data_IF_146696532773
#
_entry.id   IF_146696532773
#
_cell.length_a   1.000
_cell.length_b   1.000
_cell.length_c   1.000
_cell.angle_alpha   90.00
_cell.angle_beta   90.00
_cell.angle_gamma   90.00
#
_symmetry.space_group_name_H-M   'P 1'
#
loop_
_entity.id
_entity.type
_entity.pdbx_description
1 polymer ?
#
# COMPACT_ATOMS: atom_id res chain seq x y z
N UNK A 1 52.89 -16.53 -53.86
CA UNK A 1 52.15 -15.25 -53.48
C UNK A 1 50.61 -14.93 -54.41
N UNK A 2 49.93 -15.38 -53.25
CA UNK A 2 48.44 -14.70 -53.26
C UNK A 2 47.97 -14.39 -52.06
N UNK A 3 47.01 -12.67 -52.23
CA UNK A 3 46.43 -12.12 -51.13
C UNK A 3 45.32 -12.74 -49.93
N UNK A 4 46.24 -12.33 -49.31
CA UNK A 4 44.74 -12.09 -47.33
C UNK A 4 44.04 -11.13 -48.28
N UNK A 5 42.62 -11.53 -47.63
CA UNK A 5 41.74 -10.90 -47.26
C UNK A 5 40.61 -10.74 -45.69
N UNK A 6 40.94 -10.06 -44.97
CA UNK A 6 40.65 -10.02 -43.49
C UNK A 6 39.79 -10.28 -43.19
N UNK A 7 39.00 -11.70 -42.61
CA UNK A 7 37.58 -12.18 -42.02
C UNK A 7 37.67 -11.35 -40.95
N UNK A 8 37.20 -10.08 -41.11
CA UNK A 8 36.50 -8.81 -39.37
C UNK A 8 35.72 -9.76 -38.68
N UNK A 9 35.97 -10.37 -37.75
CA UNK A 9 35.32 -11.20 -36.40
C UNK A 9 33.85 -10.34 -36.17
N UNK A 10 32.99 -10.03 -36.75
CA UNK A 10 32.07 -9.61 -35.93
C UNK A 10 31.12 -9.90 -34.42
N UNK A 11 31.64 -9.55 -33.64
CA UNK A 11 31.24 -9.76 -32.22
C UNK A 11 30.22 -8.88 -32.01
N UNK A 12 29.15 -9.33 -32.47
CA UNK A 12 27.75 -8.79 -31.76
C UNK A 12 27.38 -9.03 -30.76
N UNK A 13 27.97 -8.04 -29.42
CA UNK A 13 27.60 -8.07 -28.36
C UNK A 13 25.95 -8.11 -28.35
N UNK A 14 25.11 -8.80 -27.95
CA UNK A 14 23.83 -8.52 -27.79
C UNK A 14 23.93 -8.17 -26.45
N UNK A 15 23.63 -7.00 -26.21
CA UNK A 15 23.61 -6.31 -24.72
C UNK A 15 21.86 -6.24 -24.43
N UNK A 16 21.40 -7.16 -23.80
CA UNK A 16 20.66 -7.61 -23.37
C UNK A 16 20.00 -6.57 -21.67
N UNK A 17 19.73 -5.60 -22.46
CA UNK A 17 19.50 -4.64 -21.21
C UNK A 17 18.59 -5.10 -20.23
N UNK A 18 18.71 -6.20 -19.40
CA UNK A 18 17.79 -6.20 -17.96
C UNK A 18 16.99 -4.85 -17.26
N UNK A 19 15.82 -4.32 -18.13
CA UNK A 19 15.22 -3.33 -17.42
C UNK A 19 14.29 -3.64 -16.03
N UNK A 20 15.70 -3.48 -15.03
CA UNK A 20 15.62 -3.62 -13.58
C UNK A 20 14.30 -2.79 -13.12
N UNK A 21 13.24 -3.60 -13.06
CA UNK A 21 11.69 -3.12 -12.25
C UNK A 21 11.88 -2.35 -11.26
N UNK A 22 12.25 -1.17 -11.05
CA UNK A 22 12.78 -0.28 -9.94
C UNK A 22 11.41 -0.13 -9.26
N UNK A 23 11.20 -1.30 -7.75
CA UNK A 23 10.07 -0.78 -7.04
C UNK A 23 10.03 0.34 -6.22
N UNK A 24 8.79 0.90 -6.09
CA UNK A 24 8.41 2.15 -6.09
C UNK A 24 9.41 2.45 -4.62
N UNK A 25 9.96 3.34 -4.38
CA UNK A 25 11.02 3.67 -3.58
C UNK A 25 9.70 4.66 -2.37
N UNK A 26 9.44 4.59 -1.28
CA UNK A 26 9.31 4.75 0.09
C UNK A 26 7.06 4.16 -0.44
N UNK A 27 6.59 4.91 0.16
CA UNK A 27 5.06 4.77 0.10
C UNK A 27 3.93 5.80 -0.20
N UNK A 28 2.83 5.17 -1.14
CA UNK A 28 2.32 5.61 -1.79
C UNK A 28 0.54 4.74 -1.64
N UNK A 29 0.05 5.26 -0.43
CA UNK A 29 -1.43 4.90 -0.60
C UNK A 29 -2.41 5.18 -0.29
N UNK A 30 -3.06 5.69 -1.56
CA UNK A 30 -4.31 5.76 -1.88
C UNK A 30 -5.37 5.56 -0.63
N UNK A 31 -5.91 6.46 -0.78
CA UNK A 31 -7.15 6.28 0.08
C UNK A 31 -8.39 7.16 -0.13
N UNK A 32 -9.88 6.61 -0.48
CA UNK A 32 -11.29 6.51 -0.32
C UNK A 32 -11.67 6.83 0.31
N UNK A 33 -12.15 7.72 1.44
CA UNK A 33 -12.91 7.13 2.18
C UNK A 33 -14.11 8.18 3.09
N UNK A 34 -15.08 7.53 2.45
CA UNK A 34 -16.92 8.42 2.38
C UNK A 34 -17.44 8.31 3.78
N UNK A 35 -17.80 9.80 3.71
CA UNK A 35 -18.48 10.95 3.26
C UNK A 35 -17.39 12.13 3.43
N UNK A 36 -15.95 11.53 4.30
CA UNK A 36 -15.02 12.39 4.94
C UNK A 36 -14.80 13.39 3.90
N UNK A 37 -14.73 14.45 3.84
CA UNK A 37 -14.40 15.60 2.75
C UNK A 37 -13.63 17.10 3.50
N UNK A 38 -12.22 17.38 2.59
CA UNK A 38 -11.69 18.37 3.12
C UNK A 38 -11.07 18.19 4.36
N UNK A 39 -10.85 17.09 4.67
CA UNK A 39 -10.20 16.90 6.59
C UNK A 39 -9.39 15.87 6.27
N UNK A 40 -8.61 15.87 7.29
CA UNK A 40 -7.69 15.00 7.72
C UNK A 40 -7.81 13.85 8.24
N UNK A 41 -7.50 12.74 7.80
CA UNK A 41 -7.26 11.65 7.77
C UNK A 41 -6.05 11.04 8.65
N UNK A 42 -6.07 9.76 9.57
CA UNK A 42 -4.77 9.56 9.66
C UNK A 42 -4.81 7.74 9.32
N UNK A 43 -3.29 7.09 9.61
CA UNK A 43 -2.72 5.88 9.92
C UNK A 43 -2.48 5.93 11.19
N UNK A 44 -2.82 4.70 11.87
CA UNK A 44 -2.65 4.65 13.32
C UNK A 44 -1.95 3.06 13.35
N UNK A 45 -1.16 2.83 14.61
CA UNK A 45 -0.14 1.92 14.07
C UNK A 45 -0.23 1.37 16.22
N UNK A 46 -0.34 -0.16 16.17
CA UNK A 46 -0.10 -0.55 17.58
C UNK A 46 1.43 -0.41 18.22
N UNK A 47 1.75 0.28 19.22
CA UNK A 47 3.52 0.42 19.78
C UNK A 47 3.11 -0.05 21.40
N UNK A 48 3.73 -1.42 21.55
CA UNK A 48 3.05 -2.52 22.64
C UNK A 48 1.79 -2.63 22.92
N UNK A 49 1.42 -1.65 23.81
CA UNK A 49 0.52 -1.15 24.43
C UNK A 49 -0.68 -0.24 23.86
N UNK A 50 0.06 0.59 23.70
CA UNK A 50 -0.56 1.93 23.19
C UNK A 50 -0.77 2.48 21.82
N UNK A 51 -1.36 2.99 21.22
CA UNK A 51 -2.02 3.32 20.04
C UNK A 51 -1.35 4.73 19.64
N UNK A 52 -0.83 4.57 18.24
CA UNK A 52 0.03 6.11 17.89
C UNK A 52 -0.28 6.36 16.30
N UNK A 53 -0.24 7.70 16.41
CA UNK A 53 -0.60 7.44 14.67
C UNK A 53 0.83 7.96 14.01
N UNK A 54 0.93 7.26 12.97
CA UNK A 54 1.97 6.76 11.79
C UNK A 54 2.24 8.05 10.91
N UNK A 55 0.94 8.59 10.17
CA UNK A 55 0.72 8.99 8.98
C UNK A 55 -0.97 9.27 9.03
N UNK A 56 -0.38 10.45 8.15
CA UNK A 56 -1.74 11.42 7.72
C UNK A 56 -1.87 11.65 6.59
N UNK A 57 -3.01 12.17 5.93
CA UNK A 57 -2.91 12.47 4.60
C UNK A 57 -4.47 13.75 4.59
N UNK A 58 -4.48 14.39 3.64
CA UNK A 58 -5.57 15.31 3.59
C UNK A 58 -6.72 15.17 2.56
N UNK A 59 -7.91 14.50 2.67
CA UNK A 59 -8.92 14.66 1.81
C UNK A 59 -9.49 15.52 1.35
N UNK A 60 -9.55 15.64 -0.40
CA UNK A 60 -10.06 16.53 -0.81
C UNK A 60 -11.82 16.24 -0.94
N UNK A 61 -12.47 16.91 -1.67
CA UNK A 61 -13.88 17.17 -2.08
C UNK A 61 -14.84 16.02 -2.49
N UNK A 62 -14.16 15.16 -3.04
CA UNK A 62 -14.20 13.75 -3.74
C UNK A 62 -14.31 12.65 -2.45
N UNK A 63 -13.53 12.98 -1.53
CA UNK A 63 -13.14 12.02 -0.15
C UNK A 63 -12.03 11.16 -0.44
N UNK A 64 -11.04 11.65 -1.29
CA UNK A 64 -9.72 11.27 -2.03
C UNK A 64 -8.71 11.93 -1.18
N UNK A 65 -7.54 10.97 -0.75
CA UNK A 65 -6.12 11.38 -0.51
C UNK A 65 -5.19 10.26 -0.63
N UNK A 66 -3.65 10.91 -0.33
CA UNK A 66 -3.23 9.59 -0.60
C UNK A 66 -2.17 10.37 0.48
N UNK A 67 -1.55 8.62 1.52
CA UNK A 67 -0.46 8.87 2.02
C UNK A 67 0.64 8.68 1.49
N UNK A 68 1.44 9.40 1.35
CA UNK A 68 2.57 9.53 0.32
C UNK A 68 3.96 9.81 1.37
N UNK A 69 5.24 9.31 1.33
CA UNK A 69 6.34 9.39 1.35
C UNK A 69 7.65 8.65 1.23
N UNK A 70 8.67 8.85 1.31
CA UNK A 70 9.89 8.89 0.80
C UNK A 70 10.22 7.30 1.42
N UNK A 71 10.50 7.10 2.25
CA UNK A 71 10.04 6.19 3.18
C UNK A 71 8.99 5.21 3.64
N UNK A 72 9.24 3.74 3.78
CA UNK A 72 7.95 3.19 4.17
C UNK A 72 7.79 3.23 5.59
N UNK A 73 6.92 2.96 5.95
CA UNK A 73 6.10 2.40 7.15
C UNK A 73 6.86 1.22 7.66
N UNK A 74 6.61 0.69 9.07
CA UNK A 74 7.40 -0.56 9.37
C UNK A 74 5.78 -1.36 8.91
N UNK A 75 6.39 -2.39 8.51
CA UNK A 75 5.10 -3.44 8.08
C UNK A 75 4.17 -4.11 9.97
N UNK A 76 2.99 -4.43 9.50
CA UNK A 76 2.19 -4.99 10.40
C UNK A 76 0.53 -4.32 10.66
N UNK A 77 -0.02 -4.44 11.81
CA UNK A 77 -1.60 -3.93 11.88
C UNK A 77 -1.17 -2.50 12.01
N UNK A 78 -1.94 -2.13 10.94
CA UNK A 78 -2.73 -0.97 11.04
C UNK A 78 -3.41 -0.38 11.39
N UNK A 79 -4.79 0.51 11.44
CA UNK A 79 -5.77 1.01 11.63
C UNK A 79 -6.16 2.90 10.42
N UNK A 80 -7.07 2.81 10.17
CA UNK A 80 -7.37 4.17 9.43
C UNK A 80 -8.81 4.70 10.61
N UNK A 81 -7.94 5.81 10.86
CA UNK A 81 -8.47 6.70 11.81
C UNK A 81 -8.70 8.04 11.36
N UNK A 82 -10.49 8.78 11.77
CA UNK A 82 -11.31 9.66 11.05
C UNK A 82 -11.00 10.93 12.04
N UNK A 83 -11.25 12.14 11.11
CA UNK A 83 -10.61 13.70 12.39
C UNK A 83 -10.86 13.62 13.75
N UNK A 84 -12.21 12.59 13.84
CA UNK A 84 -12.68 12.77 15.25
C UNK A 84 -12.19 11.63 16.03
N UNK A 85 -10.67 11.28 15.66
CA UNK A 85 -9.86 9.80 15.92
C UNK A 85 -11.14 8.79 16.26
N UNK A 86 -11.82 8.79 15.86
CA UNK A 86 -12.53 6.92 15.61
C UNK A 86 -11.68 6.08 14.69
N UNK A 87 -11.60 5.10 15.01
CA UNK A 87 -11.03 3.85 14.34
C UNK A 87 -12.27 3.13 13.78
N UNK A 88 -11.71 3.54 12.06
CA UNK A 88 -12.89 3.13 11.01
C UNK A 88 -12.61 1.54 10.57
N UNK A 89 -11.34 1.04 10.37
CA UNK A 89 -11.14 -0.21 10.48
C UNK A 89 -9.56 -0.98 10.19
N UNK A 90 -9.45 -1.92 10.66
CA UNK A 90 -7.96 -2.56 10.39
C UNK A 90 -7.13 -2.72 9.21
N UNK A 91 -5.99 -2.78 8.92
CA UNK A 91 -5.45 -3.04 7.71
C UNK A 91 -4.31 -3.89 7.79
N UNK A 92 -3.00 -4.48 6.76
CA UNK A 92 -1.90 -4.63 7.20
C UNK A 92 -1.37 -3.74 6.08
N UNK A 93 -0.29 -3.36 6.75
CA UNK A 93 1.00 -2.56 6.04
C UNK A 93 1.73 -3.64 5.28
N UNK A 94 1.43 -3.86 3.71
CA UNK A 94 2.25 -4.69 3.29
C UNK A 94 4.14 -3.79 3.24
N UNK A 95 4.54 -4.62 2.46
CA UNK A 95 6.03 -4.68 2.05
C UNK A 95 5.96 -3.70 1.08
N UNK A 96 5.24 -3.72 -0.06
CA UNK A 96 5.38 -2.93 -1.14
C UNK A 96 4.87 -1.05 -1.21
N UNK A 97 3.86 -0.98 -0.63
CA UNK A 97 3.22 0.27 0.36
C UNK A 97 2.54 0.77 -1.12
N UNK A 98 2.21 0.23 -1.89
CA UNK A 98 1.88 1.21 -3.09
C UNK A 98 0.16 0.60 -3.86
N UNK A 99 -0.49 0.16 -2.33
CA UNK A 99 -1.84 -0.18 -2.82
C UNK A 99 -3.01 0.89 -2.77
N UNK A 100 -4.64 0.56 -2.18
CA UNK A 100 -5.25 1.38 -2.74
C UNK A 100 -6.52 1.27 -1.46
N UNK A 101 -7.07 1.88 -0.99
CA UNK A 101 -8.01 1.80 0.16
C UNK A 101 -9.43 2.38 -0.33
N UNK A 102 -10.34 1.81 -0.08
CA UNK A 102 -11.53 1.95 -0.49
C UNK A 102 -13.01 2.14 0.65
N UNK A 103 -13.16 2.86 1.16
CA UNK A 103 -13.80 2.87 2.11
C UNK A 103 -15.40 3.41 2.44
N UNK A 104 -16.03 2.95 3.22
CA UNK A 104 -16.83 4.11 3.90
C UNK A 104 -16.82 3.99 5.51
N UNK A 105 -17.26 4.96 6.04
CA UNK A 105 -17.42 5.09 7.67
C UNK A 105 -18.79 4.60 8.12
N UNK A 106 -19.48 4.32 7.75
CA UNK A 106 -20.63 3.90 7.84
C UNK A 106 -21.14 2.25 7.84
N UNK A 107 -19.86 1.76 6.63
CA UNK A 107 -19.80 0.62 6.46
C UNK A 107 -18.39 -0.10 6.51
N UNK A 108 -18.21 -0.01 7.69
CA UNK A 108 -16.71 0.05 8.39
C UNK A 108 -16.31 -1.37 7.32
N UNK A 109 -16.90 -2.79 7.94
CA UNK A 109 -16.24 -3.93 8.10
C UNK A 109 -16.31 -4.13 6.23
N UNK A 110 -16.59 -3.13 5.12
CA UNK A 110 -16.43 -3.63 3.92
C UNK A 110 -15.76 -2.81 3.33
N UNK A 111 -14.81 -2.51 3.88
CA UNK A 111 -13.65 -1.77 3.64
C UNK A 111 -12.52 -2.75 2.30
N UNK A 112 -12.25 -2.33 1.34
CA UNK A 112 -11.55 -2.98 0.54
C UNK A 112 -10.27 -2.19 0.19
N UNK A 113 -8.60 -3.53 0.08
CA UNK A 113 -7.87 -2.69 -0.38
C UNK A 113 -7.54 -3.64 -1.63
N UNK A 114 -7.29 -2.67 -2.59
CA UNK A 114 -6.86 -3.20 -3.61
C UNK A 114 -5.44 -2.60 -3.77
N UNK A 115 -4.87 -4.16 -4.49
CA UNK A 115 -3.32 -4.24 -4.78
C UNK A 115 -2.46 -4.60 -4.03
N UNK A 116 -2.92 -5.37 -2.90
CA UNK A 116 -2.16 -5.86 -1.54
C UNK A 116 -2.76 -7.07 -1.30
N UNK A 117 -2.34 -8.22 -1.86
CA UNK A 117 -2.66 -9.70 -1.78
C UNK A 117 -2.78 -10.00 -0.28
N UNK A 118 -1.84 -9.52 0.64
CA UNK A 118 -1.68 -9.78 2.07
C UNK A 118 -2.80 -9.23 2.51
N UNK A 119 -3.28 -8.33 2.71
CA UNK A 119 -4.54 -7.74 3.12
C UNK A 119 -5.49 -8.42 2.63
N UNK A 120 -6.02 -9.26 1.58
CA UNK A 120 -6.46 -9.99 1.02
C UNK A 120 -6.88 -11.16 1.78
N UNK A 121 -5.64 -12.11 2.18
CA UNK A 121 -5.40 -12.77 3.05
C UNK A 121 -5.50 -12.34 4.49
N UNK A 122 -5.71 -11.12 5.24
CA UNK A 122 -5.67 -10.50 6.26
C UNK A 122 -7.40 -10.55 6.65
N UNK A 123 -8.07 -9.67 5.94
CA UNK A 123 -9.41 -9.33 5.69
C UNK A 123 -10.10 -11.03 5.95
N UNK A 124 -10.26 -11.93 5.14
CA UNK A 124 -10.51 -13.21 5.32
C UNK A 124 -10.12 -13.92 6.53
N UNK A 125 -9.07 -13.96 7.16
CA UNK A 125 -8.68 -14.14 8.36
C UNK A 125 -9.20 -13.54 9.48
N UNK A 126 -9.58 -12.15 9.31
CA UNK A 126 -10.21 -11.52 10.48
C UNK A 126 -11.46 -11.89 10.49
N UNK A 127 -12.38 -12.29 9.62
CA UNK A 127 -14.10 -12.29 9.35
C UNK A 127 -14.27 -13.73 9.58
N UNK A 128 -13.35 -14.89 9.52
CA UNK A 128 -13.31 -16.07 9.78
C UNK A 128 -12.89 -15.87 11.28
N UNK A 129 -12.16 -14.85 12.19
CA UNK A 129 -12.05 -15.39 13.29
C UNK A 129 -12.96 -14.48 14.17
N UNK A 130 -13.57 -13.22 13.62
CA UNK A 130 -14.70 -12.80 14.33
C UNK A 130 -16.33 -13.84 14.55
N UNK A 131 -16.30 -14.56 13.29
CA UNK A 131 -17.71 -15.89 13.20
C UNK A 131 -17.56 -16.56 14.12
N UNK A 132 -16.10 -17.06 14.46
CA UNK A 132 -15.78 -17.99 15.54
C UNK A 132 -15.89 -17.71 16.98
N UNK A 133 -15.30 -16.25 17.07
CA UNK A 133 -15.31 -15.13 18.35
C UNK A 133 -16.68 -14.94 18.70
N UNK A 134 -17.78 -15.29 17.93
CA UNK A 134 -19.03 -14.86 18.39
C UNK A 134 -19.55 -16.45 18.68
N UNK A 135 -19.29 -17.71 18.62
CA UNK A 135 -19.29 -18.33 19.06
C UNK A 135 -19.55 -19.07 20.45
#
# INVERSE_FOLDING_TARGET
>A
MMRMKRLVLSLLLIWAGTAMAQTPAGRNIQITLKPLKNCKVYLGSYYGKTRVLADSCMLNANSQGVFKGKTKLTGGIYFVVSPEYVIQFELLMDRTQQFSIVADTAQKDKAIIIGSPDNDLFRKYSQFSTNKGMQ
#
